data_IF_694183825024
#
_entry.id   IF_694183825024
#
_cell.length_a   1.000
_cell.length_b   1.000
_cell.length_c   1.000
_cell.angle_alpha   90.00
_cell.angle_beta   90.00
_cell.angle_gamma   90.00
#
_symmetry.space_group_name_H-M   'P 1'
#
loop_
_entity.id
_entity.type
_entity.pdbx_description
1 polymer ?
#
# COMPACT_ATOMS: atom_id res chain seq x y z
N UNK A 1 5.96 -5.92 15.22
CA UNK A 1 6.30 -6.11 14.09
C UNK A 1 7.72 -7.18 13.88
N UNK A 2 7.63 -8.13 12.65
CA UNK A 2 8.47 -9.13 12.68
C UNK A 2 9.04 -8.58 11.51
N UNK A 3 10.61 -8.39 11.03
CA UNK A 3 11.31 -8.61 10.35
C UNK A 3 11.56 -9.46 9.20
N UNK A 4 12.11 -9.75 8.18
CA UNK A 4 12.66 -10.36 7.26
C UNK A 4 13.54 -11.30 8.01
N UNK A 5 14.39 -11.08 8.77
CA UNK A 5 15.44 -12.24 9.68
C UNK A 5 14.84 -12.40 10.67
N UNK A 6 13.17 -12.93 10.89
CA UNK A 6 12.43 -13.49 12.25
C UNK A 6 12.99 -12.88 13.42
N UNK A 7 13.40 -11.57 13.46
CA UNK A 7 13.41 -10.84 14.60
C UNK A 7 11.84 -10.00 14.67
N UNK A 8 11.70 -10.12 16.15
CA UNK A 8 10.43 -9.08 16.59
C UNK A 8 11.26 -7.86 17.22
N UNK A 9 10.41 -6.64 16.51
CA UNK A 9 10.45 -5.80 17.22
C UNK A 9 8.96 -5.17 18.17
N UNK A 10 9.20 -4.51 19.49
CA UNK A 10 8.06 -4.03 19.97
C UNK A 10 8.01 -2.27 19.96
N UNK A 11 7.08 -2.13 19.80
CA UNK A 11 6.76 -0.62 20.22
C UNK A 11 7.39 0.32 18.93
N UNK A 12 7.00 -0.34 17.83
CA UNK A 12 8.24 0.13 17.05
C UNK A 12 6.56 1.60 16.28
N UNK A 13 5.51 1.41 16.82
CA UNK A 13 4.03 2.25 16.40
C UNK A 13 4.27 3.21 16.93
N UNK A 14 4.18 4.77 16.40
CA UNK A 14 4.24 6.21 17.79
C UNK A 14 2.63 6.48 17.64
N UNK A 15 1.77 6.26 16.60
CA UNK A 15 0.71 6.72 16.12
C UNK A 15 -0.24 5.68 15.43
N UNK A 16 -1.63 5.49 16.14
CA UNK A 16 -2.41 4.82 14.81
C UNK A 16 -3.58 6.23 14.64
N UNK A 17 -3.76 5.89 13.34
CA UNK A 17 -5.22 6.59 12.59
C UNK A 17 -5.28 6.38 11.09
N UNK A 18 -6.38 7.33 10.51
CA UNK A 18 -6.26 7.46 9.26
C UNK A 18 -5.26 8.36 8.62
N UNK A 19 -4.60 7.66 7.42
CA UNK A 19 -3.79 8.10 6.79
C UNK A 19 -4.70 8.42 5.49
N UNK A 20 -4.41 9.85 4.75
CA UNK A 20 -4.37 10.06 3.44
C UNK A 20 -2.96 10.05 2.96
N UNK A 21 -3.60 9.37 1.74
CA UNK A 21 -2.17 9.25 0.85
C UNK A 21 -2.78 9.64 -0.88
N UNK A 22 -1.49 10.27 -1.44
CA UNK A 22 -2.05 10.01 -3.19
C UNK A 22 -1.69 9.18 -3.95
N UNK A 23 -2.26 8.39 -4.85
CA UNK A 23 -1.85 7.30 -5.65
C UNK A 23 -2.18 7.71 -6.99
N UNK A 24 -0.82 7.24 -7.85
CA UNK A 24 -1.22 7.67 -9.37
C UNK A 24 -2.20 6.59 -9.88
N UNK A 25 -3.22 6.82 -10.68
CA UNK A 25 -4.45 6.13 -11.32
C UNK A 25 -3.10 5.41 -12.68
N UNK A 26 -3.25 4.60 -13.48
CA UNK A 26 -2.94 4.19 -14.86
C UNK A 26 -2.59 5.72 -15.87
N UNK A 27 -3.41 6.35 -15.76
CA UNK A 27 -2.93 7.65 -16.40
C UNK A 27 -1.95 8.43 -16.16
N UNK A 28 -1.90 8.43 -14.85
CA UNK A 28 -0.25 9.09 -14.07
C UNK A 28 -1.44 9.96 -13.25
N UNK A 29 -2.99 10.02 -13.24
CA UNK A 29 -3.37 10.89 -12.35
C UNK A 29 -3.41 10.36 -10.83
N UNK A 30 -3.13 11.40 -9.84
CA UNK A 30 -3.31 10.87 -8.59
C UNK A 30 -4.61 11.52 -7.84
N UNK A 31 -5.28 9.97 -7.32
CA UNK A 31 -6.44 10.23 -6.58
C UNK A 31 -6.09 9.79 -5.36
N UNK A 32 -6.83 10.73 -4.01
CA UNK A 32 -6.79 10.49 -3.00
C UNK A 32 -7.35 9.08 -2.32
N UNK A 33 -6.83 8.26 -1.71
CA UNK A 33 -6.91 7.42 -0.72
C UNK A 33 -6.73 7.50 0.11
N UNK A 34 -7.47 7.02 1.13
CA UNK A 34 -7.40 6.81 2.72
C UNK A 34 -7.21 5.31 3.08
N UNK A 35 -6.07 5.50 3.99
CA UNK A 35 -5.54 4.17 4.78
C UNK A 35 -5.96 4.44 6.00
N UNK A 36 -6.84 3.54 6.22
CA UNK A 36 -8.26 3.09 7.39
C UNK A 36 -7.11 2.35 8.61
N UNK A 37 -6.89 2.64 9.61
CA UNK A 37 -6.66 1.98 11.19
C UNK A 37 -4.98 2.50 10.88
N UNK A 38 -4.43 3.04 9.97
CA UNK A 38 -2.82 3.06 9.82
C UNK A 38 -2.04 2.98 10.93
N UNK A 39 -0.99 2.40 11.00
CA UNK A 39 0.45 2.86 11.83
C UNK A 39 1.19 3.79 11.30
N UNK A 40 1.38 4.57 12.37
CA UNK A 40 2.83 5.40 12.30
C UNK A 40 4.28 4.88 12.55
N UNK A 41 5.04 4.13 11.54
CA UNK A 41 6.37 3.37 12.21
C UNK A 41 7.39 4.01 11.56
N UNK A 42 8.08 5.14 11.98
CA UNK A 42 9.28 6.33 11.53
C UNK A 42 10.27 5.56 11.19
N UNK A 43 10.55 3.95 11.62
CA UNK A 43 11.48 3.29 11.09
C UNK A 43 11.36 2.54 10.10
N UNK A 44 10.08 2.41 9.42
CA UNK A 44 9.86 2.34 8.08
C UNK A 44 9.40 3.05 7.19
N UNK A 45 10.75 3.06 6.42
CA UNK A 45 10.45 4.05 5.89
C UNK A 45 9.62 4.37 4.17
N UNK A 46 9.49 3.25 3.77
CA UNK A 46 8.07 2.66 3.09
C UNK A 46 6.56 2.49 3.93
N UNK A 47 5.69 3.13 2.96
CA UNK A 47 4.63 2.60 3.34
C UNK A 47 3.97 1.60 3.21
N UNK A 48 3.47 0.42 3.86
CA UNK A 48 2.55 -0.32 3.83
C UNK A 48 1.57 -0.74 3.40
N UNK A 49 0.72 -1.20 3.23
CA UNK A 49 -0.65 -1.38 3.01
C UNK A 49 -1.22 -2.94 3.48
N UNK A 50 -1.92 -2.69 3.83
CA UNK A 50 -2.73 -4.24 4.08
C UNK A 50 -3.97 -4.98 2.80
N UNK A 51 -3.55 -5.56 1.91
CA UNK A 51 -4.13 -6.54 1.21
C UNK A 51 -5.63 -6.57 1.48
N UNK A 52 -5.09 -7.41 2.56
CA UNK A 52 -6.77 -7.79 3.36
C UNK A 52 -7.80 -6.28 3.33
N UNK A 53 -7.13 -5.16 4.20
CA UNK A 53 -7.99 -4.05 4.39
C UNK A 53 -8.17 -3.39 2.33
N UNK A 54 -7.81 -3.82 2.04
CA UNK A 54 -8.23 -3.15 0.81
C UNK A 54 -9.00 -3.96 0.13
N UNK A 55 -8.93 -5.15 -0.10
CA UNK A 55 -9.89 -6.09 -0.64
C UNK A 55 -11.44 -6.07 0.67
N UNK A 56 -11.03 -5.84 1.17
CA UNK A 56 -12.47 -6.09 2.18
C UNK A 56 -13.03 -4.59 2.03
N UNK A 57 -12.22 -3.60 1.40
CA UNK A 57 -12.88 -2.15 1.05
C UNK A 57 -13.77 -2.43 -0.39
N UNK A 58 -13.61 -3.46 -1.20
CA UNK A 58 -13.93 -4.00 -2.73
C UNK A 58 -12.82 -3.38 -3.61
N UNK A 59 -11.47 -3.25 -2.97
CA UNK A 59 -9.95 -3.57 -4.16
C UNK A 59 -10.21 -4.66 -4.59
N UNK A 60 -9.58 -5.24 -5.80
CA UNK A 60 -8.51 -6.62 -6.00
C UNK A 60 -7.81 -6.01 -6.21
N UNK A 61 -6.77 -6.80 -5.94
CA UNK A 61 -4.76 -7.20 -6.12
C UNK A 61 -4.65 -8.21 -7.23
N UNK A 62 -4.04 -7.46 -8.05
CA UNK A 62 -3.30 -8.96 -8.91
C UNK A 62 -2.15 -8.64 -9.23
N UNK A 63 -1.25 -9.81 -9.18
CA UNK A 63 0.05 -10.14 -9.51
C UNK A 63 -0.11 -10.90 -10.82
N UNK A 64 0.44 -10.87 -11.94
CA UNK A 64 0.86 -11.50 -13.03
C UNK A 64 2.35 -11.14 -13.60
N UNK A 65 3.16 -12.26 -14.16
CA UNK A 65 4.16 -11.85 -15.30
C UNK A 65 3.83 -10.10 -16.11
N UNK A 66 2.84 -9.98 -16.43
CA UNK A 66 3.00 -8.48 -17.46
C UNK A 66 2.60 -7.72 -16.72
N UNK A 67 1.90 -8.07 -16.16
CA UNK A 67 1.06 -6.47 -15.28
C UNK A 67 0.47 -6.26 -13.22
N UNK A 68 0.62 -5.65 -12.89
CA UNK A 68 0.73 -6.01 -11.29
C UNK A 68 -0.79 -4.60 -11.22
N UNK A 69 -1.42 -5.09 -10.52
CA UNK A 69 -2.49 -4.10 -10.58
C UNK A 69 -3.47 -4.39 -9.36
N UNK A 70 -3.75 -2.72 -8.76
CA UNK A 70 -4.73 -2.47 -7.84
C UNK A 70 -5.91 -1.93 -8.49
N UNK A 71 -7.07 -2.71 -8.70
CA UNK A 71 -8.18 -2.13 -9.05
C UNK A 71 -9.31 -1.96 -7.99
N UNK A 72 -9.43 -0.75 -8.13
CA UNK A 72 -10.93 -0.51 -6.67
C UNK A 72 -11.88 -0.62 -7.34
N UNK A 73 -13.10 -0.59 -6.68
CA UNK A 73 -14.54 -1.46 -6.95
C UNK A 73 -15.53 -0.52 -8.58
N UNK A 74 -14.73 1.14 -8.39
CA UNK A 74 -15.35 1.98 -9.32
C UNK A 74 -14.64 2.18 -11.09
N UNK A 75 -13.54 1.15 -10.79
CA UNK A 75 -12.87 0.86 -11.73
C UNK A 75 -11.25 1.07 -12.06
N UNK A 76 -11.12 2.43 -10.97
CA UNK A 76 -9.76 2.95 -11.13
C UNK A 76 -8.95 2.04 -10.83
N UNK A 77 -8.06 2.02 -12.01
CA UNK A 77 -7.08 1.36 -11.93
C UNK A 77 -5.17 2.15 -11.29
N UNK A 78 -5.03 1.00 -10.43
CA UNK A 78 -3.11 2.01 -10.01
C UNK A 78 -2.29 0.62 -10.43
N UNK A 79 -1.11 1.60 -11.28
CA UNK A 79 -0.04 0.27 -11.49
C UNK A 79 0.54 0.12 -10.34
N UNK A 80 0.85 -1.60 -10.07
CA UNK A 80 2.18 -1.47 -8.85
C UNK A 80 3.24 -1.73 -9.68
N UNK A 81 4.37 -1.50 -9.36
CA UNK A 81 5.34 -1.03 -9.56
C UNK A 81 6.26 -3.20 -8.81
N UNK A 82 7.11 -3.11 -9.79
CA UNK A 82 7.72 -3.74 -9.45
C UNK A 82 9.21 -3.90 -9.43
N UNK A 83 10.16 -3.51 -8.30
CA UNK A 83 11.35 -3.53 -7.82
C UNK A 83 11.91 -4.61 -6.84
N UNK A 84 12.71 -5.41 -7.92
CA UNK A 84 13.40 -6.35 -7.38
C UNK A 84 12.69 -7.43 -6.86
N UNK A 85 12.41 -7.84 -5.57
CA UNK A 85 11.22 -8.93 -5.02
C UNK A 85 9.75 -8.25 -4.33
N UNK A 86 10.23 -6.77 -4.76
CA UNK A 86 8.78 -5.80 -3.63
C UNK A 86 7.68 -4.90 -4.46
N UNK A 87 6.79 -5.10 -4.09
CA UNK A 87 5.65 -4.13 -5.13
C UNK A 87 5.11 -2.74 -4.02
N UNK A 88 5.73 -2.06 -5.15
CA UNK A 88 5.28 -0.90 -4.82
C UNK A 88 3.97 0.08 -5.50
N UNK A 89 3.18 0.73 -4.39
CA UNK A 89 2.28 1.68 -5.80
C UNK A 89 3.30 3.17 -5.86
N UNK A 90 3.05 3.51 -6.85
CA UNK A 90 3.32 4.73 -6.60
C UNK A 90 2.60 6.09 -5.94
N UNK A 91 3.42 6.73 -5.18
CA UNK A 91 2.32 7.41 -4.04
C UNK A 91 2.79 8.71 -3.99
N UNK A 92 2.72 9.25 -3.34
CA UNK A 92 3.12 10.57 -3.14
C UNK A 92 2.28 11.83 -1.64
N UNK A 93 3.40 11.92 -0.73
CA UNK A 93 2.91 12.35 0.84
C UNK A 93 2.54 13.37 1.07
#
# INVERSE_FOLDING_TARGET
MELADGTRRNNVALKRGDAEVSIADENGKYVKAVLKDALFIPTCPQDIFSVRAATSNGAKVKFSQDKNELVYKDGTTFIIEEHERLYYLNTVN
#
